data_IF_317318193992
#
_entry.id   IF_317318193992
#
_cell.length_a   1.000
_cell.length_b   1.000
_cell.length_c   1.000
_cell.angle_alpha   90.00
_cell.angle_beta   90.00
_cell.angle_gamma   90.00
#
_symmetry.space_group_name_H-M   'P 1'
#
loop_
_entity.id
_entity.type
_entity.pdbx_description
1 polymer ?
#
# COMPACT_ATOMS: atom_id res chain seq x y z
N UNK A 1 12.28 4.02 21.22
CA UNK A 1 11.01 4.54 22.16
C UNK A 1 10.29 5.78 21.23
N UNK A 2 9.17 5.64 21.58
CA UNK A 2 7.96 6.01 20.38
C UNK A 2 7.55 7.93 21.26
N UNK A 3 8.22 7.88 22.42
CA UNK A 3 7.65 8.90 23.44
C UNK A 3 8.66 10.12 22.96
N UNK A 4 9.75 9.88 22.96
CA UNK A 4 10.68 10.80 22.51
C UNK A 4 10.40 11.37 20.91
N UNK A 5 10.04 10.51 19.99
CA UNK A 5 9.20 11.02 18.75
C UNK A 5 8.47 11.81 18.55
N UNK A 6 7.76 11.64 19.75
CA UNK A 6 6.55 12.21 19.65
C UNK A 6 6.16 13.24 20.44
N UNK A 7 7.05 13.97 21.48
CA UNK A 7 7.44 15.04 21.77
C UNK A 7 8.32 15.97 20.71
N UNK A 8 9.28 15.31 20.25
CA UNK A 8 9.73 16.24 19.36
C UNK A 8 8.75 16.61 18.33
N UNK A 9 7.90 16.10 18.03
CA UNK A 9 7.17 15.86 16.87
C UNK A 9 6.05 17.00 17.15
N UNK A 10 5.28 16.84 18.27
CA UNK A 10 4.51 17.86 19.06
C UNK A 10 5.33 19.54 19.13
N UNK A 11 6.67 19.55 19.77
CA UNK A 11 7.02 20.24 19.92
C UNK A 11 7.75 21.46 18.28
N UNK A 12 7.78 20.33 17.40
CA UNK A 12 7.88 21.27 16.46
C UNK A 12 6.78 21.70 15.40
N UNK A 13 5.51 21.28 15.32
CA UNK A 13 4.20 22.20 15.21
C UNK A 13 3.64 22.85 16.10
N UNK A 14 4.26 23.08 17.48
CA UNK A 14 3.85 24.30 18.79
C UNK A 14 4.81 25.39 17.93
N UNK A 15 5.78 25.04 17.42
CA UNK A 15 6.80 25.91 17.35
C UNK A 15 6.22 26.44 15.70
N UNK A 16 5.97 25.61 14.87
CA UNK A 16 5.28 26.58 13.89
C UNK A 16 3.41 27.09 14.11
N UNK A 17 3.15 26.72 15.01
CA UNK A 17 1.59 27.60 15.14
C UNK A 17 1.90 28.90 15.70
N UNK A 18 3.60 29.28 16.29
CA UNK A 18 3.73 30.47 16.85
C UNK A 18 4.07 31.95 16.10
N UNK A 19 4.65 31.34 14.38
CA UNK A 19 5.08 32.36 13.45
C UNK A 19 4.04 32.79 12.32
N UNK A 20 3.02 32.55 13.08
CA UNK A 20 2.00 33.38 11.61
C UNK A 20 1.71 32.15 10.70
N UNK A 21 1.53 33.60 9.18
CA UNK A 21 1.10 32.72 8.28
C UNK A 21 2.17 31.36 7.56
N UNK A 22 3.28 31.85 8.23
CA UNK A 22 4.87 31.32 7.78
C UNK A 22 4.60 29.81 8.20
N UNK A 23 4.08 30.06 9.38
CA UNK A 23 3.96 28.68 10.13
C UNK A 23 2.84 27.41 9.57
N UNK A 24 1.73 27.62 9.33
CA UNK A 24 0.75 27.23 8.41
C UNK A 24 1.35 26.39 7.36
N UNK A 25 2.29 27.35 6.46
CA UNK A 25 2.65 26.97 5.23
C UNK A 25 3.37 25.64 6.15
N UNK A 26 4.41 25.79 6.76
CA UNK A 26 5.36 25.03 7.14
C UNK A 26 5.16 23.96 8.17
N UNK A 27 3.65 23.79 8.30
CA UNK A 27 3.05 22.70 9.19
C UNK A 27 2.33 21.87 8.08
N UNK A 28 2.37 22.31 6.93
CA UNK A 28 1.15 22.18 5.49
C UNK A 28 2.25 20.89 4.71
N UNK A 29 3.69 21.48 4.87
CA UNK A 29 4.72 21.20 4.12
C UNK A 29 5.09 19.67 5.35
N UNK A 30 5.36 19.49 6.47
CA UNK A 30 5.22 18.13 7.05
C UNK A 30 4.04 17.55 6.98
N UNK A 31 2.83 17.80 7.06
CA UNK A 31 1.64 16.98 7.22
C UNK A 31 1.96 16.26 5.29
N UNK A 32 2.33 17.21 4.15
CA UNK A 32 2.45 16.39 3.23
C UNK A 32 3.66 15.19 3.32
N UNK A 33 5.05 15.79 3.43
CA UNK A 33 5.86 14.53 3.86
C UNK A 33 5.56 13.70 4.40
N UNK A 34 4.87 13.68 5.34
CA UNK A 34 4.12 12.49 6.70
C UNK A 34 3.31 11.31 5.62
N UNK A 35 2.10 12.25 4.73
CA UNK A 35 1.77 11.64 4.28
C UNK A 35 2.04 10.74 2.71
N UNK A 36 3.27 11.35 2.46
CA UNK A 36 3.86 10.43 1.04
C UNK A 36 4.54 9.30 1.72
N UNK A 37 5.08 9.71 2.76
CA UNK A 37 6.43 9.02 3.62
C UNK A 37 5.13 7.48 3.52
N UNK A 38 4.22 7.68 4.58
CA UNK A 38 3.39 6.65 4.56
C UNK A 38 2.68 6.21 3.57
N UNK A 39 2.76 7.08 2.31
CA UNK A 39 2.00 6.11 1.22
C UNK A 39 3.31 5.31 0.74
N UNK A 40 4.51 5.21 0.58
CA UNK A 40 5.57 4.60 0.54
C UNK A 40 5.35 3.59 1.53
N UNK A 41 5.71 3.84 2.90
CA UNK A 41 5.53 2.50 3.47
C UNK A 41 4.63 1.70 3.18
N UNK A 42 3.15 2.30 3.05
CA UNK A 42 2.21 1.36 2.95
C UNK A 42 2.29 0.68 1.48
N UNK A 43 2.75 1.16 0.48
CA UNK A 43 2.97 0.26 -0.81
C UNK A 43 4.31 -0.79 -0.70
N UNK A 44 5.39 -0.50 -0.04
CA UNK A 44 6.39 -1.57 0.66
C UNK A 44 5.64 -2.36 1.28
N UNK A 45 5.44 -2.10 2.57
CA UNK A 45 4.36 -3.39 3.22
C UNK A 45 3.23 -4.47 2.26
N UNK A 46 2.49 -3.45 1.23
CA UNK A 46 1.56 -4.13 0.16
C UNK A 46 2.38 -5.01 -0.43
N UNK A 47 3.50 -4.59 -1.07
CA UNK A 47 4.52 -5.80 -1.88
C UNK A 47 4.74 -6.66 -1.07
N UNK A 48 4.94 -6.00 0.70
CA UNK A 48 5.32 -7.47 1.22
C UNK A 48 4.65 -8.38 1.19
N UNK A 49 3.59 -7.78 2.04
CA UNK A 49 2.44 -8.91 2.47
C UNK A 49 1.47 -9.65 1.63
N UNK A 50 1.54 -8.65 0.31
CA UNK A 50 0.81 -9.84 -0.99
C UNK A 50 2.16 -10.01 -1.34
N UNK A 51 1.89 -10.89 -1.61
CA UNK A 51 3.36 -11.58 -2.30
C UNK A 51 3.16 -11.60 -4.01
N UNK A 52 3.34 -10.95 -5.04
CA UNK A 52 3.21 -11.31 -6.36
C UNK A 52 2.95 -12.67 -6.65
N UNK A 53 2.70 -13.60 -5.96
CA UNK A 53 2.69 -15.21 -5.97
C UNK A 53 1.23 -15.73 -5.52
N UNK A 54 0.58 -14.65 -4.59
CA UNK A 54 -0.41 -15.23 -4.08
C UNK A 54 -1.78 -15.23 -5.06
N UNK A 55 -1.88 -14.08 -6.02
CA UNK A 55 -2.73 -14.14 -7.22
C UNK A 55 -2.93 -15.55 -8.08
N UNK A 56 -1.17 -15.70 -7.95
CA UNK A 56 -1.00 -17.02 -8.90
C UNK A 56 -1.22 -18.34 -8.54
N UNK A 57 -1.25 -18.74 -7.24
CA UNK A 57 -2.06 -20.20 -6.92
C UNK A 57 -3.93 -20.76 -7.40
N UNK A 58 -4.09 -19.45 -6.77
CA UNK A 58 -5.65 -19.12 -7.06
C UNK A 58 -6.27 -19.02 -8.96
N UNK A 59 -5.18 -18.22 -9.56
CA UNK A 59 -5.60 -17.84 -10.88
C UNK A 59 -4.82 -19.39 -11.46
N UNK A 60 -3.75 -20.07 -11.15
CA UNK A 60 -3.05 -20.91 -11.70
C UNK A 60 -4.89 -22.34 -11.58
N UNK A 61 -4.90 -22.50 -10.36
CA UNK A 61 -6.12 -23.56 -10.03
C UNK A 61 -7.12 -23.23 -10.62
N UNK A 62 -7.60 -22.19 -11.14
CA UNK A 62 -8.75 -21.17 -12.45
C UNK A 62 -8.78 -22.06 -13.75
N UNK A 63 -6.81 -21.45 -14.03
CA UNK A 63 -6.87 -22.07 -15.26
C UNK A 63 -6.29 -22.87 -15.53
N UNK A 64 -6.48 -23.73 -14.81
CA UNK A 64 -6.43 -25.67 -14.99
C UNK A 64 -7.60 -25.97 -15.17
N UNK A 65 -8.79 -25.31 -14.36
CA UNK A 65 -10.51 -25.58 -14.31
C UNK A 65 -10.52 -25.06 -15.78
N UNK A 66 -10.49 -24.31 -15.90
CA UNK A 66 -10.94 -23.65 -17.39
C UNK A 66 -9.86 -24.49 -18.63
N UNK A 67 -8.46 -24.97 -18.63
CA UNK A 67 -8.24 -25.96 -19.82
C UNK A 67 -9.26 -27.37 -19.63
N UNK A 68 -8.89 -27.75 -18.41
CA UNK A 68 -9.34 -29.46 -18.49
C UNK A 68 -11.22 -28.82 -18.94
N UNK A 69 -11.91 -28.34 -18.52
CA UNK A 69 -13.27 -28.10 -19.22
C UNK A 69 -13.31 -28.02 -20.91
N UNK A 70 -12.46 -27.18 -21.29
CA UNK A 70 -12.30 -26.89 -22.71
C UNK A 70 -11.80 -28.17 -23.27
N UNK A 71 -10.54 -28.99 -22.91
CA UNK A 71 -10.46 -30.28 -23.71
C UNK A 71 -11.39 -31.48 -23.33
N UNK A 72 -12.13 -31.30 -22.35
CA UNK A 72 -13.25 -32.22 -22.18
C UNK A 72 -14.35 -32.07 -23.04
N UNK A 73 -14.86 -30.40 -23.52
CA UNK A 73 -15.81 -30.50 -24.48
C UNK A 73 -15.18 -30.70 -25.69
N UNK A 74 -13.70 -30.38 -26.14
CA UNK A 74 -13.33 -30.74 -27.67
C UNK A 74 -13.42 -31.78 -27.43
N UNK A 75 -13.27 -32.98 -26.35
CA UNK A 75 -13.62 -34.67 -26.91
C UNK A 75 -15.01 -34.78 -26.75
N UNK A 76 -16.15 -34.54 -26.26
CA UNK A 76 -17.10 -34.45 -26.77
C UNK A 76 -17.60 -33.74 -28.01
N UNK A 77 -17.21 -32.66 -28.23
CA UNK A 77 -17.62 -32.28 -29.89
C UNK A 77 -16.65 -32.56 -30.75
N UNK A 78 -15.66 -33.86 -30.66
CA UNK A 78 -14.85 -34.73 -31.93
C UNK A 78 -15.23 -36.03 -31.87
N UNK A 79 -16.65 -36.17 -32.73
CA UNK A 79 -16.40 -37.11 -33.49
C UNK A 79 -17.20 -36.80 -34.52
#
# INVERSE_FOLDING_TARGET
MKLLLSILLAGLLGILAFLGPIGIYILCAIIVGIIFRSLILLNEIHKQVVPANANDKVKDAYERYIKERDEKERKASGE
#
